data_IF_577845647500
#
_entry.id   IF_577845647500
#
_cell.length_a   1.000
_cell.length_b   1.000
_cell.length_c   1.000
_cell.angle_alpha   90.00
_cell.angle_beta   90.00
_cell.angle_gamma   90.00
#
_symmetry.space_group_name_H-M   'P 1'
#
loop_
_entity.id
_entity.type
_entity.pdbx_description
1 polymer ?
#
# COMPACT_ATOMS: atom_id res chain seq x y z
N UNK A 1 1.54 -7.98 15.94
CA UNK A 1 1.85 -6.78 15.68
C UNK A 1 0.31 -6.05 16.06
N UNK A 2 -0.78 -6.12 15.28
CA UNK A 2 -1.86 -6.10 14.76
C UNK A 2 -2.45 -6.54 16.17
N UNK A 3 -2.32 -7.58 16.77
CA UNK A 3 -3.17 -7.61 18.44
C UNK A 3 -2.56 -6.86 19.45
N UNK A 4 -1.24 -6.80 19.53
CA UNK A 4 -1.32 -5.71 20.11
C UNK A 4 -1.68 -4.38 20.08
N UNK A 5 -1.97 -3.79 19.26
CA UNK A 5 -2.86 -2.54 19.44
C UNK A 5 -4.19 -2.98 19.42
N UNK A 6 -5.17 -3.98 18.51
CA UNK A 6 -6.38 -4.18 18.48
C UNK A 6 -6.35 -3.87 20.70
N UNK A 7 -5.75 -4.96 21.01
CA UNK A 7 -6.56 -5.65 22.38
C UNK A 7 -6.17 -4.05 23.53
N UNK A 8 -5.18 -3.17 22.89
CA UNK A 8 -5.67 -2.15 23.42
C UNK A 8 -6.15 -0.97 23.43
N UNK A 9 -7.21 -1.16 22.05
CA UNK A 9 -8.06 0.02 21.76
C UNK A 9 -7.45 1.51 20.82
N UNK A 10 -6.34 0.75 20.44
CA UNK A 10 -5.87 2.32 19.65
C UNK A 10 -5.98 2.23 18.61
N UNK A 11 -7.24 3.20 18.16
CA UNK A 11 -8.27 4.15 17.31
C UNK A 11 -7.28 4.39 16.74
N UNK A 12 -5.64 5.31 17.13
CA UNK A 12 -5.48 6.01 15.75
C UNK A 12 -4.69 5.10 14.91
N UNK A 13 -4.81 3.68 15.16
CA UNK A 13 -3.91 2.23 14.23
C UNK A 13 -5.25 2.04 13.46
N UNK A 14 -6.64 2.25 13.91
CA UNK A 14 -7.26 1.90 13.32
C UNK A 14 -8.03 3.03 12.18
N UNK A 15 -7.80 4.00 12.07
CA UNK A 15 -8.08 5.20 11.91
C UNK A 15 -7.23 5.09 10.52
N UNK A 16 -5.48 4.85 10.44
CA UNK A 16 -4.82 4.65 9.57
C UNK A 16 -4.94 4.16 8.65
N UNK A 17 -5.39 2.81 9.32
CA UNK A 17 -5.78 1.45 8.29
C UNK A 17 -7.14 1.63 8.02
N UNK A 18 -7.99 2.71 7.93
CA UNK A 18 -8.82 3.30 7.29
C UNK A 18 -9.96 2.09 7.91
N UNK A 19 -10.22 1.85 9.32
CA UNK A 19 -11.02 0.91 9.72
C UNK A 19 -12.54 1.77 9.87
N UNK A 20 -13.35 1.40 9.14
CA UNK A 20 -14.22 2.29 9.14
C UNK A 20 -15.77 1.91 10.10
N UNK A 21 -16.12 0.38 9.99
CA UNK A 21 -16.56 -0.17 10.77
C UNK A 21 -15.86 -1.26 12.06
N UNK A 22 -16.47 -0.76 13.41
CA UNK A 22 -16.04 -2.26 14.46
C UNK A 22 -17.18 -2.36 15.45
N UNK A 23 -17.03 -4.03 14.84
CA UNK A 23 -17.99 -4.71 15.06
C UNK A 23 -18.03 -5.24 17.33
N UNK A 24 -18.76 -5.39 17.57
CA UNK A 24 -18.41 -5.28 19.16
C UNK A 24 -19.46 -6.72 19.65
N UNK A 25 -19.12 -7.03 20.43
CA UNK A 25 -20.31 -7.83 21.10
C UNK A 25 -20.78 -7.29 22.69
N UNK A 26 -22.18 -6.90 22.90
CA UNK A 26 -22.68 -6.24 23.83
C UNK A 26 -22.87 -7.29 24.72
N UNK A 27 -23.01 -6.98 26.01
CA UNK A 27 -23.27 -7.79 27.59
C UNK A 27 -24.46 -8.56 27.09
N UNK A 28 -25.38 -8.51 25.93
CA UNK A 28 -26.16 -9.72 26.18
C UNK A 28 -25.69 -10.64 24.62
N UNK A 29 -24.51 -10.62 24.46
CA UNK A 29 -24.20 -11.12 23.20
C UNK A 29 -24.34 -10.83 21.72
N UNK A 30 -24.92 -9.44 21.91
CA UNK A 30 -25.44 -9.19 20.58
C UNK A 30 -24.70 -8.39 20.09
N UNK A 31 -24.58 -8.40 18.47
CA UNK A 31 -23.47 -7.58 17.71
C UNK A 31 -23.70 -6.02 17.68
N UNK A 32 -23.07 -5.42 17.72
CA UNK A 32 -23.21 -3.73 17.65
C UNK A 32 -22.12 -3.51 17.01
N UNK A 33 -22.79 -2.96 15.83
CA UNK A 33 -21.42 -2.34 15.08
C UNK A 33 -21.79 -0.58 15.56
N UNK A 34 -20.83 -0.25 15.45
CA UNK A 34 -20.12 1.21 15.72
C UNK A 34 -19.37 1.65 14.42
N UNK A 35 -19.35 3.08 14.34
CA UNK A 35 -18.72 3.43 12.88
C UNK A 35 -17.95 4.40 13.50
N UNK A 36 -16.54 4.21 12.83
CA UNK A 36 -15.09 5.18 13.08
C UNK A 36 -15.50 6.05 12.25
N UNK A 37 -15.68 7.45 12.96
CA UNK A 37 -15.75 8.41 11.73
C UNK A 37 -14.11 9.35 11.88
N UNK A 38 -13.52 8.41 12.61
CA UNK A 38 -11.78 9.20 12.19
C UNK A 38 -10.86 8.82 11.77
N UNK A 39 -11.43 7.65 10.85
CA UNK A 39 -10.96 6.74 9.69
C UNK A 39 -10.17 7.59 8.70
N UNK A 40 -9.10 7.41 8.44
CA UNK A 40 -8.37 8.56 7.70
C UNK A 40 -8.61 8.87 5.89
N UNK A 41 -9.47 7.46 5.61
CA UNK A 41 -9.88 7.35 4.34
C UNK A 41 -8.71 6.88 3.71
N UNK A 42 -8.90 6.77 2.23
CA UNK A 42 -7.79 5.61 1.35
C UNK A 42 -6.60 6.46 1.25
N UNK A 43 -6.30 7.93 1.65
CA UNK A 43 -5.52 8.38 1.41
C UNK A 43 -5.38 10.28 2.36
N UNK A 44 -4.25 10.67 2.98
CA UNK A 44 -4.47 11.54 3.46
C UNK A 44 -3.12 12.72 3.53
N UNK A 45 -2.97 13.88 3.50
CA UNK A 45 -1.50 14.59 3.01
C UNK A 45 -1.59 14.63 4.67
N UNK A 46 0.03 14.63 4.88
CA UNK A 46 1.17 15.15 6.75
C UNK A 46 1.90 16.52 6.76
N UNK A 47 1.42 17.30 7.46
CA UNK A 47 2.06 18.02 7.89
C UNK A 47 4.10 18.04 7.78
N UNK A 48 4.24 16.60 8.64
CA UNK A 48 5.95 16.52 8.56
C UNK A 48 6.09 14.84 8.64
N UNK A 49 7.12 14.52 7.92
CA UNK A 49 7.88 12.93 7.69
C UNK A 49 8.85 13.41 8.77
N UNK A 50 8.80 12.61 10.19
CA UNK A 50 9.36 12.15 11.37
C UNK A 50 10.20 10.73 11.18
N UNK A 51 11.62 10.99 10.91
CA UNK A 51 12.38 10.35 10.91
C UNK A 51 12.80 8.74 12.24
N UNK A 52 12.91 7.69 11.76
CA UNK A 52 12.82 7.08 13.67
C UNK A 52 13.99 5.84 12.91
N UNK A 53 14.84 5.24 14.02
CA UNK A 53 15.89 4.57 13.77
C UNK A 53 16.18 3.11 13.82
N UNK A 54 14.58 2.54 14.08
CA UNK A 54 14.00 1.44 14.07
C UNK A 54 13.18 0.94 13.91
N UNK A 55 12.39 -0.48 13.75
CA UNK A 55 11.15 -0.89 13.08
C UNK A 55 10.35 -0.86 14.19
N UNK A 56 11.14 -1.02 15.87
CA UNK A 56 10.75 -0.98 16.83
C UNK A 56 10.42 0.47 17.68
N UNK A 57 11.12 1.50 17.28
CA UNK A 57 10.86 3.08 17.48
C UNK A 57 9.32 2.64 16.97
N UNK A 58 9.88 3.03 15.61
CA UNK A 58 8.42 3.30 14.43
C UNK A 58 7.24 2.64 15.07
N UNK A 59 7.09 1.72 15.29
CA UNK A 59 6.21 0.51 15.98
C UNK A 59 5.25 1.65 17.16
N UNK A 60 6.35 1.63 18.44
CA UNK A 60 6.20 2.53 19.87
C UNK A 60 5.60 3.88 19.25
N UNK A 61 5.92 4.20 18.59
CA UNK A 61 5.76 5.55 18.14
C UNK A 61 4.27 6.36 18.16
N UNK A 62 3.87 5.08 16.79
CA UNK A 62 2.46 5.44 16.14
C UNK A 62 1.00 5.57 17.53
N UNK A 63 1.44 5.36 18.71
CA UNK A 63 0.74 5.75 19.52
C UNK A 63 0.90 7.26 20.23
N UNK A 64 2.06 7.38 19.96
CA UNK A 64 2.40 8.85 20.79
C UNK A 64 2.34 9.96 20.05
N UNK A 65 2.08 9.97 18.62
CA UNK A 65 2.00 11.26 17.69
C UNK A 65 0.40 11.14 16.76
N UNK A 66 0.58 12.19 16.52
CA UNK A 66 -0.99 11.95 15.71
C UNK A 66 -0.52 12.03 14.22
N UNK A 67 -1.15 10.78 13.50
CA UNK A 67 -0.82 10.13 12.68
C UNK A 67 -1.57 10.89 11.40
N UNK A 68 -2.36 11.73 12.12
CA UNK A 68 -3.43 12.86 11.01
C UNK A 68 -2.28 13.79 10.00
N UNK A 69 -1.32 14.06 11.04
CA UNK A 69 0.06 15.25 10.68
C UNK A 69 1.78 14.60 10.26
N UNK A 70 1.88 13.69 11.04
CA UNK A 70 2.96 13.13 11.16
C UNK A 70 3.30 11.69 10.28
N UNK A 71 3.80 11.49 9.40
CA UNK A 71 4.37 10.31 9.33
C UNK A 71 5.63 9.70 9.53
N UNK A 72 5.48 8.46 10.50
CA UNK A 72 6.82 7.89 10.69
C UNK A 72 7.90 6.94 9.22
N UNK A 73 8.86 7.43 9.72
CA UNK A 73 9.77 6.53 8.80
C UNK A 73 10.91 6.31 8.58
N UNK A 74 11.49 5.04 8.59
CA UNK A 74 12.63 4.70 8.82
C UNK A 74 13.96 5.46 7.53
N UNK A 75 13.19 5.54 6.30
CA UNK A 75 13.61 5.11 4.89
C UNK A 75 13.76 6.55 4.40
N UNK A 76 13.25 8.01 5.76
CA UNK A 76 13.00 9.14 5.05
C UNK A 76 13.79 10.17 6.25
N UNK A 77 13.96 11.16 5.80
CA UNK A 77 14.69 12.16 6.65
C UNK A 77 13.64 13.18 7.00
N UNK A 78 13.76 13.58 8.23
CA UNK A 78 13.01 14.33 9.10
C UNK A 78 12.41 15.62 7.73
N UNK A 79 11.68 16.19 7.53
CA UNK A 79 10.98 17.18 6.61
C UNK A 79 9.70 17.79 7.17
N UNK A 80 9.34 18.68 6.48
CA UNK A 80 8.00 19.52 6.47
C UNK A 80 7.22 20.06 5.52
N UNK A 81 5.76 20.02 5.78
CA UNK A 81 5.08 20.50 4.80
C UNK A 81 4.18 21.21 4.94
N UNK A 82 3.92 22.77 4.13
CA UNK A 82 2.74 23.18 4.47
C UNK A 82 1.52 22.80 3.99
N UNK A 83 0.58 22.24 4.92
CA UNK A 83 -0.94 21.94 4.34
C UNK A 83 -1.47 23.05 4.18
N UNK A 84 -2.75 22.59 3.24
CA UNK A 84 -3.29 24.33 2.96
C UNK A 84 -4.89 23.32 2.50
N UNK A 85 -5.77 23.98 2.86
CA UNK A 85 -7.18 23.30 2.75
C UNK A 85 -7.70 22.96 1.10
N UNK A 86 -6.76 23.95 0.03
CA UNK A 86 -7.56 23.04 -1.23
C UNK A 86 -6.77 22.18 -1.64
N UNK A 87 -5.68 21.53 -0.82
CA UNK A 87 -4.84 20.26 -1.37
C UNK A 87 -6.02 19.25 -1.00
N UNK A 88 -6.74 18.18 -1.93
CA UNK A 88 -7.08 17.04 -1.58
C UNK A 88 -6.67 15.73 -2.48
N UNK A 89 -7.18 14.80 -1.92
CA UNK A 89 -6.47 13.67 -2.71
C UNK A 89 -7.59 12.40 -2.49
N UNK A 90 -8.34 11.91 -3.30
CA UNK A 90 -9.79 11.14 -3.81
C UNK A 90 -9.28 9.56 -4.79
N UNK A 91 -9.48 8.57 -3.93
CA UNK A 91 -9.82 7.63 -4.62
C UNK A 91 -10.35 7.49 -5.73
N UNK A 92 -10.77 7.43 -6.52
CA UNK A 92 -11.29 7.26 -8.15
C UNK A 92 -11.59 6.00 -8.57
N UNK A 93 -10.75 5.19 -8.62
CA UNK A 93 -10.62 3.41 -9.36
C UNK A 93 -9.97 2.77 -7.97
N UNK A 94 -10.46 1.32 -7.73
CA UNK A 94 -9.76 0.32 -7.39
C UNK A 94 -9.97 -0.55 -8.03
N UNK A 95 -8.40 -1.42 -8.48
CA UNK A 95 -9.14 -2.73 -9.21
C UNK A 95 -8.32 -4.17 -8.46
N UNK A 96 -8.38 -5.18 -8.89
CA UNK A 96 -7.29 -5.84 -8.25
C UNK A 96 -5.46 -5.46 -8.48
N UNK A 97 -4.82 -4.99 -9.57
CA UNK A 97 -3.81 -4.96 -9.64
C UNK A 97 -3.94 -3.31 -9.78
N UNK A 98 -4.61 -2.33 -9.88
CA UNK A 98 -4.59 -1.00 -10.07
C UNK A 98 -5.07 -0.22 -9.21
N UNK A 99 -4.78 1.26 -8.82
CA UNK A 99 -5.46 1.90 -7.87
C UNK A 99 -5.06 3.25 -8.85
N UNK A 100 -6.30 4.24 -8.37
CA UNK A 100 -6.33 5.38 -9.76
C UNK A 100 -6.96 6.76 -8.39
N UNK A 101 -5.92 7.22 -7.91
CA UNK A 101 -6.12 8.62 -7.24
C UNK A 101 -6.51 9.96 -8.24
N UNK A 102 -7.04 10.39 -7.60
CA UNK A 102 -7.45 12.18 -7.88
C UNK A 102 -6.84 13.46 -7.22
N UNK A 103 -5.26 13.51 -7.19
CA UNK A 103 -4.66 14.87 -6.58
C UNK A 103 -4.66 16.12 -7.09
N UNK A 104 -5.09 16.93 -5.86
CA UNK A 104 -4.65 18.58 -6.32
C UNK A 104 -4.05 19.05 -5.16
N UNK A 105 -2.62 19.56 -5.74
CA UNK A 105 -2.18 20.14 -4.28
C UNK A 105 -0.92 21.78 -4.87
N UNK A 106 -1.65 22.60 -4.47
CA UNK A 106 -0.97 23.67 -4.29
C UNK A 106 0.80 24.20 -4.31
N UNK A 107 1.00 22.90 -4.27
CA UNK A 107 2.58 23.05 -3.85
C UNK A 107 3.04 21.04 -3.46
N UNK A 108 5.01 21.20 -3.64
CA UNK A 108 4.70 20.05 -2.95
C UNK A 108 4.53 19.27 -1.76
N UNK A 109 3.64 18.68 -1.79
CA UNK A 109 3.20 18.04 -0.61
C UNK A 109 3.63 16.09 -0.41
N UNK A 110 3.60 15.63 1.19
CA UNK A 110 3.57 13.98 1.09
C UNK A 110 1.93 13.73 1.77
N UNK A 111 2.01 12.44 0.98
CA UNK A 111 0.60 11.78 1.38
C UNK A 111 1.20 10.24 1.81
N UNK A 112 0.18 9.83 2.89
CA UNK A 112 -0.18 8.60 3.29
C UNK A 112 -0.97 7.99 2.52
N UNK A 113 -1.23 6.63 2.25
CA UNK A 113 -1.86 5.78 1.75
C UNK A 113 -2.44 5.06 2.34
N UNK A 114 -3.58 4.58 3.12
CA UNK A 114 -4.22 3.33 3.49
C UNK A 114 -3.76 1.90 3.21
N UNK A 115 -2.68 1.93 2.48
CA UNK A 115 -2.29 0.27 1.51
C UNK A 115 -1.29 0.06 1.92
N UNK A 116 -1.03 -1.17 2.04
CA UNK A 116 0.53 -1.86 2.05
C UNK A 116 0.99 -1.36 1.57
N UNK A 117 2.72 -0.93 2.17
CA UNK A 117 3.77 -1.05 1.15
C UNK A 117 3.98 -2.37 0.75
N UNK A 118 4.74 -2.51 -0.59
CA UNK A 118 5.44 -3.36 -1.29
C UNK A 118 5.73 -2.98 -2.28
N UNK A 119 7.69 -3.36 -2.49
CA UNK A 119 8.31 -2.85 -2.26
C UNK A 119 8.51 -3.22 -4.08
N UNK A 120 7.96 -4.40 -4.01
CA UNK A 120 9.00 -5.43 -5.44
C UNK A 120 7.41 -5.67 -6.25
N UNK A 121 6.45 -4.75 -6.37
CA UNK A 121 5.35 -4.92 -6.75
C UNK A 121 4.18 -3.55 -7.18
N UNK A 122 4.25 -2.86 -6.61
CA UNK A 122 3.81 -1.50 -7.02
C UNK A 122 4.85 -0.69 -7.62
N UNK A 123 4.17 0.30 -8.70
CA UNK A 123 4.53 1.14 -9.13
C UNK A 123 3.35 2.24 -9.67
N UNK A 124 4.24 3.91 -8.86
CA UNK A 124 3.31 4.76 -8.56
C UNK A 124 3.84 5.77 -9.98
N UNK A 125 2.85 6.00 -10.86
CA UNK A 125 3.23 6.72 -11.62
C UNK A 125 2.11 7.89 -12.08
N UNK A 126 2.91 9.25 -12.23
CA UNK A 126 1.53 10.73 -12.86
C UNK A 126 2.36 10.86 -13.92
N UNK A 127 1.13 11.07 -14.93
CA UNK A 127 1.30 11.06 -16.20
C UNK A 127 2.71 10.10 -16.85
N UNK A 128 2.02 9.18 -16.43
CA UNK A 128 3.05 7.92 -17.25
C UNK A 128 5.00 8.35 -16.79
N UNK A 129 5.11 9.00 -16.10
CA UNK A 129 6.17 8.90 -15.60
C UNK A 129 6.46 8.42 -13.56
N UNK A 130 7.46 7.20 -13.39
CA UNK A 130 7.51 6.61 -12.37
C UNK A 130 7.95 7.96 -11.20
N UNK A 131 7.19 7.77 -10.05
CA UNK A 131 7.59 8.37 -9.05
C UNK A 131 7.84 7.29 -7.73
N UNK A 132 9.31 7.96 -6.96
CA UNK A 132 9.41 7.04 -5.72
C UNK A 132 8.17 6.43 -4.41
N UNK A 133 7.71 5.77 -4.37
CA UNK A 133 7.29 5.86 -2.75
C UNK A 133 7.99 4.79 -1.78
N UNK A 134 7.39 4.82 -0.85
CA UNK A 134 8.31 4.90 0.81
C UNK A 134 7.30 3.96 1.93
N UNK A 135 7.73 2.88 2.76
CA UNK A 135 7.08 2.44 3.88
C UNK A 135 7.39 3.59 5.18
N UNK A 136 5.77 3.43 5.33
CA UNK A 136 5.77 4.36 6.48
C UNK A 136 5.00 4.23 7.38
N UNK A 137 4.94 4.79 9.18
CA UNK A 137 4.00 4.20 9.77
C UNK A 137 4.18 2.59 9.90
N UNK A 138 5.33 2.19 10.01
CA UNK A 138 5.63 0.68 10.03
C UNK A 138 4.87 -0.12 8.78
N UNK A 139 3.93 0.01 8.28
CA UNK A 139 3.33 -0.61 7.00
C UNK A 139 3.11 -0.28 5.90
N UNK A 140 2.48 1.29 5.89
CA UNK A 140 1.72 1.97 4.92
C UNK A 140 2.82 1.95 3.89
N UNK A 141 1.84 2.72 2.83
CA UNK A 141 2.58 3.53 1.67
C UNK A 141 2.77 4.85 1.76
N UNK A 142 3.49 5.81 1.52
CA UNK A 142 3.51 7.11 1.60
C UNK A 142 4.81 7.53 0.46
N UNK A 143 4.02 8.93 -0.65
CA UNK A 143 5.09 9.51 -1.82
C UNK A 143 4.81 10.89 -1.38
N UNK A 144 5.72 11.40 -2.11
CA UNK A 144 5.96 13.42 -2.24
C UNK A 144 5.29 13.15 -3.57
N UNK A 145 4.54 14.18 -3.40
CA UNK A 145 3.20 14.68 -5.05
C UNK A 145 4.01 15.91 -5.23
N UNK A 146 3.85 16.20 -6.56
CA UNK A 146 4.21 16.83 -6.66
C UNK A 146 2.79 18.30 -7.32
N UNK A 147 3.22 19.73 -7.16
CA UNK A 147 2.05 20.79 -7.37
C UNK A 147 1.47 20.37 -8.67
N UNK A 148 -0.08 20.35 -8.69
CA UNK A 148 -0.91 20.23 -9.88
C UNK A 148 -2.00 19.49 -9.77
N UNK A 149 -2.91 19.36 -10.73
CA UNK A 149 -3.79 18.61 -10.80
C UNK A 149 -3.76 17.40 -11.39
N UNK A 150 -3.55 16.36 -11.04
CA UNK A 150 -3.30 14.84 -11.73
C UNK A 150 -3.97 13.81 -11.48
N UNK A 151 -3.71 12.70 -12.10
CA UNK A 151 -3.95 11.10 -11.84
C UNK A 151 -2.78 10.57 -11.06
N UNK A 152 -2.73 10.33 -10.34
CA UNK A 152 -1.63 9.45 -9.77
C UNK A 152 -2.14 7.71 -9.64
N UNK A 153 -1.32 7.45 -10.21
CA UNK A 153 -1.48 5.81 -10.84
C UNK A 153 -0.77 4.83 -9.69
N UNK A 154 -1.56 3.92 -9.47
CA UNK A 154 -0.72 2.55 -8.56
C UNK A 154 -0.31 1.30 -9.88
N UNK A 155 0.16 0.72 -10.27
CA UNK A 155 -0.15 -0.09 -10.99
C UNK A 155 0.59 -1.69 -10.08
N UNK A 156 -0.03 -2.70 -10.11
CA UNK A 156 0.64 -3.94 -9.62
C UNK A 156 1.55 -4.87 -10.50
N UNK A 157 2.51 -4.94 -10.93
CA UNK A 157 3.52 -5.66 -11.94
C UNK A 157 4.67 -6.10 -11.15
N UNK A 158 5.05 -7.14 -10.34
CA UNK A 158 5.89 -7.36 -9.87
C UNK A 158 6.76 -8.30 -10.73
N UNK A 159 7.65 -8.35 -11.12
CA UNK A 159 8.51 -9.02 -12.33
C UNK A 159 9.61 -10.31 -11.82
N UNK A 160 8.84 -10.75 -11.09
CA UNK A 160 8.79 -12.65 -10.39
C UNK A 160 7.76 -12.94 -11.17
N UNK A 161 6.21 -12.50 -11.37
CA UNK A 161 5.57 -13.40 -12.31
C UNK A 161 5.94 -13.32 -13.42
N UNK A 162 6.41 -12.33 -14.05
CA UNK A 162 7.07 -12.12 -15.82
C UNK A 162 8.05 -13.42 -15.71
N UNK A 163 8.73 -13.80 -14.98
CA UNK A 163 9.91 -14.18 -14.71
C UNK A 163 9.53 -15.82 -14.51
N UNK A 164 8.54 -16.25 -13.46
CA UNK A 164 7.90 -17.38 -12.95
C UNK A 164 7.25 -17.78 -14.62
N UNK A 165 6.31 -16.65 -14.90
CA UNK A 165 5.80 -17.53 -16.74
C UNK A 165 6.34 -18.52 -17.48
N UNK A 166 7.76 -17.27 -17.47
CA UNK A 166 8.35 -17.67 -18.68
C UNK A 166 9.17 -19.10 -18.69
N UNK A 167 9.75 -19.18 -17.27
CA UNK A 167 10.02 -20.40 -16.72
C UNK A 167 9.01 -21.92 -17.06
N UNK A 168 7.46 -21.23 -16.70
CA UNK A 168 6.90 -22.20 -16.64
C UNK A 168 6.79 -22.26 -18.32
N UNK A 169 6.45 -21.87 -19.59
CA UNK A 169 6.54 -21.94 -20.70
C UNK A 169 7.39 -22.36 -20.78
N UNK A 170 8.77 -22.35 -20.99
CA UNK A 170 9.97 -23.11 -21.40
C UNK A 170 9.83 -24.46 -20.68
N UNK A 171 9.35 -24.93 -19.39
CA UNK A 171 9.03 -26.33 -18.76
C UNK A 171 8.40 -27.32 -19.58
N UNK A 172 6.83 -26.52 -20.17
CA UNK A 172 5.82 -27.12 -20.68
C UNK A 172 6.24 -27.06 -22.05
N UNK A 173 7.02 -26.35 -22.84
CA UNK A 173 7.82 -26.72 -24.42
C UNK A 173 8.68 -28.18 -24.22
N UNK A 174 9.82 -27.87 -23.05
CA UNK A 174 10.60 -28.96 -22.85
C UNK A 174 9.96 -30.50 -22.86
N UNK A 175 8.63 -30.46 -22.43
CA UNK A 175 7.77 -31.56 -21.66
C UNK A 175 7.05 -32.25 -22.68
N UNK A 176 6.38 -31.30 -23.92
CA UNK A 176 5.89 -31.27 -24.94
C UNK A 176 6.99 -31.81 -26.18
N UNK A 177 8.02 -31.48 -26.29
CA UNK A 177 9.09 -31.99 -27.23
C UNK A 177 9.32 -33.32 -26.48
N UNK A 178 9.48 -33.76 -25.34
CA UNK A 178 10.43 -35.09 -24.68
C UNK A 178 8.72 -36.06 -25.24
N UNK A 179 8.02 -35.66 -24.65
CA UNK A 179 6.42 -36.72 -25.03
C UNK A 179 6.46 -36.89 -26.89
N UNK A 180 6.78 -35.72 -27.49
CA UNK A 180 6.95 -35.95 -29.35
C UNK A 180 7.64 -37.01 -29.75
N UNK A 181 9.37 -37.04 -28.62
CA UNK A 181 9.91 -38.05 -29.19
C UNK A 181 10.06 -38.92 -28.74
N UNK A 182 9.48 -39.20 -27.57
CA UNK A 182 8.84 -40.74 -26.98
C UNK A 182 8.09 -41.22 -28.08
N UNK A 183 6.71 -40.73 -28.31
CA UNK A 183 6.20 -41.42 -29.14
C UNK A 183 5.77 -42.05 -30.26
N UNK A 184 7.46 -41.08 -31.16
CA UNK A 184 7.89 -41.22 -32.56
C UNK A 184 9.11 -42.14 -32.21
N UNK A 185 9.47 -42.58 -31.02
CA UNK A 185 10.27 -43.60 -30.85
C UNK A 185 9.88 -44.53 -30.84
N UNK A 186 8.77 -44.89 -30.09
CA UNK A 186 7.67 -45.84 -30.05
C UNK A 186 7.17 -46.71 -31.60
N UNK A 187 6.65 -45.63 -31.98
CA UNK A 187 5.80 -46.13 -33.64
C UNK A 187 7.44 -46.48 -34.64
N UNK A 188 8.48 -46.27 -34.36
CA UNK A 188 9.39 -46.64 -35.32
C UNK A 188 10.21 -48.21 -34.92
N UNK A 189 9.53 -48.64 -33.47
CA UNK A 189 9.94 -50.21 -33.01
C UNK A 189 8.81 -50.98 -33.37
N UNK A 190 7.67 -50.61 -33.79
CA UNK A 190 6.54 -51.44 -34.41
C UNK A 190 7.05 -51.64 -36.15
#
# INVERSE_FOLDING_TARGET
VFDFYLFRNNMKVLDMLNVKYIVELDNNNSLSLNVNESAKGNAWFVEKIQKTQSANEELLSLDKVNLSNIALSRDLDNKTYLLNDTNSIKLNSRKANELIYEVKSDSKQFVVFSEAFYKKGWIATIEGKEHPHFKVNYLLRGMEVPEGEYNLKFSFDPPVIKTGSIISIFSFVILFLSVLVYFKKSFKSV
#
